data_IF_011375601969
#
_entry.id   IF_011375601969
#
_cell.length_a   1.000
_cell.length_b   1.000
_cell.length_c   1.000
_cell.angle_alpha   90.00
_cell.angle_beta   90.00
_cell.angle_gamma   90.00
#
_symmetry.space_group_name_H-M   'P 1'
#
loop_
_entity.id
_entity.type
_entity.pdbx_description
1 polymer ?
#
# COMPACT_ATOMS: atom_id res chain seq x y z
N UNK A 1 -11.90 -2.83 12.89
CA UNK A 1 -11.12 -2.05 11.98
C UNK A 1 -9.68 -1.51 11.72
N UNK A 2 -9.05 -1.63 12.91
CA UNK A 2 -7.81 -1.35 12.73
C UNK A 2 -7.13 -2.93 12.73
N UNK A 3 -7.10 -3.93 12.99
CA UNK A 3 -6.24 -5.45 12.83
C UNK A 3 -7.13 -5.61 11.86
N UNK A 4 -8.32 -5.92 11.15
CA UNK A 4 -9.31 -6.50 10.28
C UNK A 4 -8.27 -5.72 9.03
N UNK A 5 -7.62 -4.27 8.71
CA UNK A 5 -7.50 -3.66 7.66
C UNK A 5 -6.04 -4.06 7.70
N UNK A 6 -5.26 -4.12 8.90
CA UNK A 6 -3.77 -4.39 9.04
C UNK A 6 -3.21 -5.99 8.40
N UNK A 7 -4.61 -6.97 8.75
CA UNK A 7 -4.31 -8.11 8.01
C UNK A 7 -4.65 -8.10 6.49
N UNK A 8 -5.47 -7.34 5.94
CA UNK A 8 -5.45 -7.25 4.54
C UNK A 8 -4.55 -6.89 4.13
N UNK A 9 -3.94 -5.40 4.50
CA UNK A 9 -2.99 -5.14 3.92
C UNK A 9 -1.46 -5.49 3.67
N UNK A 10 -1.82 -6.67 4.95
CA UNK A 10 -0.61 -7.65 4.77
C UNK A 10 -0.37 -8.52 3.98
N UNK A 11 -1.74 -9.13 3.04
CA UNK A 11 -1.79 -9.98 1.87
C UNK A 11 -1.41 -9.09 0.63
N UNK A 12 -2.63 -7.75 0.61
CA UNK A 12 -3.07 -7.10 -0.84
C UNK A 12 -1.70 -6.33 -1.37
N UNK A 13 -1.08 -5.62 -0.29
CA UNK A 13 0.41 -4.91 -0.26
C UNK A 13 1.42 -5.67 -1.29
N UNK A 14 1.78 -6.83 -1.16
CA UNK A 14 2.88 -7.78 -1.56
C UNK A 14 2.42 -8.11 -2.56
N UNK A 15 1.62 -8.92 -2.65
CA UNK A 15 0.46 -8.74 -3.98
C UNK A 15 0.46 -7.93 -5.21
N UNK A 16 0.32 -6.67 -5.23
CA UNK A 16 0.17 -5.73 -5.91
C UNK A 16 1.57 -5.60 -5.95
N UNK A 17 2.54 -5.44 -5.06
CA UNK A 17 3.94 -4.73 -5.91
C UNK A 17 4.23 -6.03 -6.76
N UNK A 18 4.60 -7.23 -6.00
CA UNK A 18 4.65 -8.50 -7.11
C UNK A 18 3.70 -8.48 -8.30
N UNK A 19 2.63 -8.24 -8.45
CA UNK A 19 2.17 -8.06 -9.93
C UNK A 19 2.41 -6.87 -10.51
N UNK A 20 3.07 -5.65 -9.85
CA UNK A 20 3.30 -4.41 -10.80
C UNK A 20 4.96 -4.71 -11.11
N UNK A 21 5.28 -5.29 -10.10
CA UNK A 21 6.65 -5.97 -10.91
C UNK A 21 6.91 -6.97 -12.01
N UNK A 22 5.98 -7.42 -12.08
CA UNK A 22 5.93 -8.73 -13.12
C UNK A 22 5.37 -7.88 -14.70
N UNK A 23 4.29 -7.00 -14.52
CA UNK A 23 3.68 -6.42 -15.58
C UNK A 23 4.10 -4.88 -16.03
N UNK A 24 5.32 -4.51 -15.04
CA UNK A 24 5.27 -3.01 -15.91
C UNK A 24 6.92 -3.00 -16.67
N UNK A 25 7.70 -3.53 -15.70
CA UNK A 25 9.20 -4.06 -15.65
C UNK A 25 9.68 -2.36 -15.85
N UNK A 26 9.18 -1.33 -14.85
CA UNK A 26 9.32 -0.06 -14.60
C UNK A 26 9.78 0.23 -13.07
N UNK A 27 9.08 -1.18 -12.35
CA UNK A 27 9.16 -1.63 -10.88
C UNK A 27 10.15 -3.22 -11.22
N UNK A 28 11.15 -3.36 -10.89
CA UNK A 28 12.23 -4.51 -10.86
C UNK A 28 12.88 -4.67 -9.51
N UNK A 29 12.21 -6.23 -8.98
CA UNK A 29 13.17 -6.52 -7.69
C UNK A 29 13.61 -7.81 -8.54
N UNK A 30 15.05 -8.34 -8.33
CA UNK A 30 15.84 -9.35 -9.00
C UNK A 30 15.28 -10.59 -8.21
N UNK A 31 14.95 -10.42 -6.14
CA UNK A 31 14.41 -11.67 -5.97
C UNK A 31 13.27 -11.35 -5.25
N UNK A 32 11.77 -12.33 -5.35
CA UNK A 32 10.49 -12.46 -4.95
C UNK A 32 10.54 -11.83 -3.30
N UNK A 33 11.29 -12.20 -2.63
CA UNK A 33 11.82 -11.51 -1.55
C UNK A 33 11.61 -10.10 -0.86
N UNK A 34 12.23 -9.49 -2.13
CA UNK A 34 12.37 -7.90 -2.08
C UNK A 34 11.03 -7.52 -2.26
N UNK A 35 10.11 -8.12 -3.47
CA UNK A 35 8.55 -7.42 -3.36
C UNK A 35 8.30 -7.60 -2.42
N UNK A 36 8.00 -8.62 -1.42
CA UNK A 36 7.11 -9.31 -0.60
C UNK A 36 7.99 -8.21 0.84
N UNK A 37 8.95 -8.09 1.04
CA UNK A 37 9.69 -7.25 1.90
C UNK A 37 9.23 -5.64 1.82
N UNK A 38 9.18 -5.23 0.47
CA UNK A 38 8.67 -4.08 0.19
C UNK A 38 7.19 -3.89 0.31
N UNK A 39 6.60 -4.56 -0.15
CA UNK A 39 5.00 -5.01 0.68
C UNK A 39 4.71 -5.02 2.05
N UNK A 40 5.73 -5.77 2.88
CA UNK A 40 5.48 -5.72 4.22
C UNK A 40 5.51 -4.29 5.15
N UNK A 41 6.56 -3.49 4.67
CA UNK A 41 7.07 -2.05 5.17
C UNK A 41 5.55 -1.32 4.36
N UNK A 42 5.42 -1.09 3.37
CA UNK A 42 4.01 -0.76 2.72
C UNK A 42 2.90 -1.02 4.03
N UNK A 43 3.00 -2.31 4.12
CA UNK A 43 1.40 -2.96 4.52
C UNK A 43 1.49 -2.19 6.21
N UNK A 44 2.60 -2.17 6.35
CA UNK A 44 3.22 -1.46 8.32
C UNK A 44 2.74 -0.18 7.89
N UNK A 45 3.64 0.96 7.03
CA UNK A 45 3.34 1.85 6.66
C UNK A 45 1.89 2.85 6.51
N UNK A 46 1.28 2.39 5.59
CA UNK A 46 -0.06 2.46 5.31
C UNK A 46 -1.47 2.39 6.58
N UNK A 47 -0.70 0.82 7.40
CA UNK A 47 -1.42 1.09 8.96
C UNK A 47 -1.05 1.92 9.95
N UNK A 48 -0.32 2.33 9.89
CA UNK A 48 0.44 3.48 10.85
C UNK A 48 0.12 4.45 10.58
N UNK A 49 0.17 4.78 8.96
CA UNK A 49 -0.88 6.62 8.78
C UNK A 49 -2.68 6.33 9.05
N UNK A 50 -2.98 4.98 8.81
CA UNK A 50 -4.25 4.72 9.61
C UNK A 50 -4.80 4.82 10.99
N UNK A 51 -3.99 4.64 11.73
CA UNK A 51 -3.68 4.58 13.02
C UNK A 51 -3.81 6.44 13.55
N UNK A 52 -2.74 6.92 13.21
CA UNK A 52 -2.41 8.31 13.60
C UNK A 52 -3.68 9.15 12.63
N UNK A 53 -3.97 8.90 11.82
CA UNK A 53 -4.91 10.03 10.63
C UNK A 53 -6.37 9.53 10.43
N UNK A 54 -6.93 8.05 11.11
CA UNK A 54 -8.28 7.78 10.52
C UNK A 54 -9.03 8.86 11.51
N UNK A 55 -9.89 9.60 10.54
CA UNK A 55 -11.28 10.40 11.23
C UNK A 55 -12.38 9.98 10.30
N UNK A 56 -13.28 9.56 10.83
CA UNK A 56 -14.79 9.20 9.88
C UNK A 56 -14.83 10.41 9.03
N UNK A 57 -15.25 10.42 7.89
CA UNK A 57 -15.08 11.01 6.70
C UNK A 57 -14.13 11.38 6.10
N UNK A 58 -12.85 11.23 6.12
CA UNK A 58 -11.76 11.95 5.64
C UNK A 58 -11.32 11.04 4.41
N UNK A 59 -12.01 9.71 4.25
CA UNK A 59 -11.64 8.80 3.44
C UNK A 59 -10.38 9.14 2.20
N UNK A 60 -10.92 10.21 1.27
CA UNK A 60 -10.33 10.79 -0.18
C UNK A 60 -8.98 11.47 0.58
N UNK A 61 -8.95 11.91 1.62
CA UNK A 61 -7.41 12.34 2.12
C UNK A 61 -6.69 11.59 2.24
N UNK A 62 -6.86 10.25 3.24
CA UNK A 62 -6.26 9.35 3.81
C UNK A 62 -5.49 8.75 2.24
N UNK A 63 -6.64 7.99 1.45
CA UNK A 63 -6.04 7.27 -0.07
C UNK A 63 -5.09 8.72 -0.96
N UNK A 64 -5.35 9.45 -0.70
CA UNK A 64 -3.80 10.41 -1.23
C UNK A 64 -2.86 10.42 -0.73
N UNK A 65 -3.23 10.76 0.84
CA UNK A 65 -1.68 10.79 1.48
C UNK A 65 -0.78 9.27 1.35
N UNK A 66 -1.89 8.10 1.88
CA UNK A 66 -1.10 6.78 1.55
C UNK A 66 -0.59 6.62 -0.27
N UNK A 67 -1.17 7.00 -1.27
CA UNK A 67 -0.47 7.31 -2.40
C UNK A 67 0.69 7.65 -2.45
N UNK A 68 0.42 9.12 -2.47
CA UNK A 68 2.10 9.60 -1.79
C UNK A 68 3.57 9.31 -1.46
N UNK A 69 2.85 7.92 -0.01
CA UNK A 69 3.73 7.57 0.98
C UNK A 69 4.21 6.37 0.56
N UNK A 70 3.31 5.55 -0.62
CA UNK A 70 3.48 4.50 -0.84
C UNK A 70 4.25 4.66 -2.22
N UNK A 71 4.36 5.75 -3.10
CA UNK A 71 5.08 6.04 -3.83
C UNK A 71 6.55 6.87 -3.83
N UNK A 72 6.57 7.47 -2.67
CA UNK A 72 7.58 7.63 -1.71
C UNK A 72 8.56 5.85 -1.39
N UNK A 73 8.36 5.69 -1.22
CA UNK A 73 8.15 4.14 -0.39
C UNK A 73 9.10 3.36 -0.99
N UNK A 74 7.97 3.07 -2.60
CA UNK A 74 8.26 1.93 -3.63
C UNK A 74 10.05 2.98 -4.05
N UNK A 75 9.54 3.56 -4.33
CA UNK A 75 10.78 4.79 -5.45
C UNK A 75 12.02 4.56 -4.54
N UNK A 76 11.83 4.61 -3.19
CA UNK A 76 13.41 4.64 -2.09
C UNK A 76 13.48 3.42 -1.81
N UNK A 77 13.01 2.05 -2.28
CA UNK A 77 12.65 0.88 -1.78
C UNK A 77 14.42 0.39 -2.43
N UNK A 78 14.30 0.94 -3.72
CA UNK A 78 15.84 0.67 -4.43
C UNK A 78 17.18 1.28 -3.96
N UNK A 79 17.33 1.98 -3.59
CA UNK A 79 18.52 2.58 -2.53
C UNK A 79 18.64 1.65 -1.16
N UNK A 80 17.51 1.00 -0.69
CA UNK A 80 17.83 0.00 0.18
C UNK A 80 18.05 -1.30 -0.43
N UNK A 81 17.67 -2.02 -1.18
CA UNK A 81 17.27 -3.52 -2.01
C UNK A 81 18.71 -3.16 -2.82
N UNK A 82 19.75 -4.36 -2.97
CA UNK A 82 20.70 -4.63 -3.72
C UNK A 82 19.82 -4.84 -5.21
N UNK A 83 20.16 -4.62 -5.93
CA UNK A 83 20.28 -4.68 -7.46
C UNK A 83 18.35 -4.12 -7.57
N UNK A 84 18.29 -4.01 -7.09
CA UNK A 84 16.54 -3.38 -7.23
C UNK A 84 16.52 -1.80 -8.27
N UNK A 85 15.62 -2.13 -9.08
CA UNK A 85 15.46 -0.45 -10.03
C UNK A 85 13.95 -0.30 -9.88
N UNK A 86 13.58 0.99 -9.85
CA UNK A 86 12.59 1.70 -9.75
C UNK A 86 12.38 2.39 -10.20
N UNK A 87 11.96 2.74 -11.50
CA UNK A 87 11.32 4.64 -12.08
C UNK A 87 10.68 5.09 -11.23
N UNK A 88 10.79 7.00 -11.42
CA UNK A 88 9.61 7.62 -10.82
C UNK A 88 8.42 7.01 -11.65
N UNK A 89 8.39 6.60 -12.73
CA UNK A 89 6.94 6.30 -13.70
C UNK A 89 5.95 5.00 -12.76
N UNK A 90 7.56 4.14 -12.62
CA UNK A 90 6.98 3.06 -12.03
C UNK A 90 6.66 2.55 -10.53
N UNK A 91 7.02 3.92 -9.77
CA UNK A 91 6.42 4.42 -8.32
C UNK A 91 5.58 4.77 -8.40
N UNK A 92 5.11 5.49 -9.01
CA UNK A 92 3.51 6.20 -9.61
C UNK A 92 2.43 5.56 -10.20
N UNK A 93 3.20 4.62 -10.80
CA UNK A 93 2.36 3.28 -11.05
C UNK A 93 2.11 2.51 -9.88
N UNK A 94 2.64 1.72 -9.44
CA UNK A 94 2.42 0.80 -8.16
C UNK A 94 1.70 1.65 -6.79
N UNK A 95 2.17 2.66 -6.72
CA UNK A 95 1.47 3.62 -5.65
C UNK A 95 -0.15 3.99 -6.41
N UNK A 96 -0.61 3.96 -7.39
CA UNK A 96 -1.46 4.04 -8.00
C UNK A 96 -2.81 3.11 -7.61
N UNK A 97 -1.92 1.58 -8.08
CA UNK A 97 -2.58 0.32 -7.45
C UNK A 97 -2.99 0.41 -6.65
N UNK A 98 -2.24 0.74 -5.48
CA UNK A 98 -1.92 0.29 -4.27
C UNK A 98 -3.47 0.87 -3.17
N UNK A 99 -3.59 2.32 -4.02
CA UNK A 99 -4.15 3.71 -3.61
C UNK A 99 -5.76 2.87 -4.02
N UNK A 100 -5.60 2.29 -4.93
CA UNK A 100 -7.14 1.81 -6.24
C UNK A 100 -7.26 0.66 -4.73
N UNK A 101 -6.40 -0.15 -4.23
CA UNK A 101 -6.72 -1.15 -3.60
C UNK A 101 -7.10 -0.94 -2.39
N UNK A 102 -6.31 0.21 -1.86
CA UNK A 102 -6.75 0.39 -0.34
C UNK A 102 -8.17 0.97 -0.16
N UNK A 103 -8.35 2.02 -1.41
CA UNK A 103 -9.81 2.49 -1.44
C UNK A 103 -11.05 1.68 -1.25
N UNK A 104 -10.96 0.46 -1.97
CA UNK A 104 -11.50 -0.23 -1.95
C UNK A 104 -11.94 -1.44 -0.64
N UNK A 105 -10.58 -1.32 0.02
CA UNK A 105 -10.64 -2.36 1.19
C UNK A 105 -11.60 -1.47 2.26
N UNK A 106 -11.19 0.23 2.27
CA UNK A 106 -11.95 1.16 3.30
C UNK A 106 -13.44 1.01 3.01
N UNK A 107 -13.89 0.95 1.77
CA UNK A 107 -15.02 0.79 1.03
C UNK A 107 -15.91 -0.71 1.69
N UNK A 108 -15.41 -1.54 1.61
CA UNK A 108 -16.04 -2.95 1.96
C UNK A 108 -16.04 -2.84 3.09
N UNK A 109 -14.59 -2.53 4.49
CA UNK A 109 -14.88 -2.36 5.63
C UNK A 109 -16.21 -1.44 6.15
N UNK A 110 -16.74 -0.25 5.15
CA UNK A 110 -17.57 0.56 5.77
C UNK A 110 -18.69 -0.22 5.98
N UNK A 111 -18.98 -1.07 4.23
CA UNK A 111 -20.52 -1.32 4.12
C UNK A 111 -20.90 -3.09 4.77
N UNK A 112 -19.61 -3.72 5.49
CA UNK A 112 -19.48 -4.53 6.11
C UNK A 112 -20.03 -4.38 7.37
N UNK A 113 -20.56 -2.76 7.92
CA UNK A 113 -21.26 -3.01 9.53
C UNK A 113 -20.06 -2.92 10.24
N UNK A 114 -18.95 -3.42 10.37
CA UNK A 114 -17.66 -3.82 11.01
C UNK A 114 -17.59 -2.19 12.06
N UNK A 115 -18.04 -1.19 11.42
CA UNK A 115 -18.14 0.01 12.38
C UNK A 115 -18.54 -0.25 13.90
N UNK A 116 -17.91 -1.40 14.54
CA UNK A 116 -17.70 -1.77 16.23
C UNK A 116 -17.35 -0.51 16.69
N UNK A 117 -17.04 1.00 16.49
CA UNK A 117 -17.23 2.17 17.04
C UNK A 117 -17.54 3.43 16.41
N UNK A 118 -19.05 2.66 16.02
CA UNK A 118 -19.99 3.98 16.45
C UNK A 118 -21.27 4.33 17.56
N UNK A 119 -20.72 3.67 18.40
CA UNK A 119 -21.45 3.68 19.61
C UNK A 119 -20.32 4.65 20.43
#
# INVERSE_FOLDING_TARGET
MIMTGLWMKLIICPLVIFLVDWMTGEVYYPMFFQALLVGLVLAAAGHAMEVMWLKRGRLWVMTILDFFASAAIVFFSQFVLPGAFVTIIGALIAASFLAITEYFTHRWLIQRGMTEKAA
#
